data_IF_266202992365
#
_entry.id   IF_266202992365
#
_cell.length_a   1.000
_cell.length_b   1.000
_cell.length_c   1.000
_cell.angle_alpha   90.00
_cell.angle_beta   90.00
_cell.angle_gamma   90.00
#
_symmetry.space_group_name_H-M   'P 1'
#
loop_
_entity.id
_entity.type
_entity.pdbx_description
1 polymer ?
#
# COMPACT_ATOMS: atom_id res chain seq x y z
N UNK A 1 -15.45 21.92 -41.50
CA UNK A 1 -14.17 22.68 -41.89
C UNK A 1 -12.98 21.79 -41.31
N UNK A 2 -12.15 20.95 -42.06
CA UNK A 2 -10.72 20.49 -42.03
C UNK A 2 -9.51 21.23 -42.00
N UNK A 3 -8.72 20.91 -41.02
CA UNK A 3 -7.57 21.75 -40.99
C UNK A 3 -6.79 20.59 -40.32
N UNK A 4 -5.73 19.97 -40.98
CA UNK A 4 -4.79 18.69 -40.82
C UNK A 4 -3.79 20.05 -40.83
N UNK A 5 -2.63 20.08 -40.62
CA UNK A 5 -0.92 20.59 -40.40
C UNK A 5 0.13 20.35 -39.44
N UNK A 6 0.29 18.71 -39.79
CA UNK A 6 2.19 19.00 -40.74
C UNK A 6 3.07 18.55 -39.50
N UNK A 7 3.63 17.61 -39.95
CA UNK A 7 5.33 17.87 -39.23
C UNK A 7 6.25 19.06 -39.87
N UNK A 8 7.20 18.67 -38.78
CA UNK A 8 8.86 19.12 -38.98
C UNK A 8 9.75 18.76 -38.48
N UNK A 9 10.75 17.97 -38.93
CA UNK A 9 12.03 17.40 -38.29
C UNK A 9 12.77 17.85 -38.58
N UNK A 10 14.25 17.96 -37.75
CA UNK A 10 15.70 18.21 -38.33
C UNK A 10 16.96 17.86 -37.25
N UNK A 11 16.89 16.37 -37.15
CA UNK A 11 18.88 16.14 -37.56
C UNK A 11 19.67 17.27 -36.47
N UNK A 12 20.81 16.02 -36.07
CA UNK A 12 22.16 15.64 -36.00
C UNK A 12 23.04 16.63 -35.35
N UNK A 13 24.30 15.97 -34.42
CA UNK A 13 25.63 16.49 -34.22
C UNK A 13 26.21 15.48 -33.12
N UNK A 14 26.74 14.26 -33.35
CA UNK A 14 28.28 13.96 -33.63
C UNK A 14 29.05 14.11 -32.72
N UNK A 15 29.56 12.94 -31.96
CA UNK A 15 31.10 12.56 -31.40
C UNK A 15 32.04 13.69 -31.00
N UNK A 16 32.82 13.17 -29.87
CA UNK A 16 34.22 13.09 -29.56
C UNK A 16 34.56 12.60 -28.19
N UNK A 17 35.49 11.08 -28.51
CA UNK A 17 36.35 10.23 -27.30
C UNK A 17 37.05 11.17 -27.07
N UNK A 18 37.56 10.99 -26.05
CA UNK A 18 39.25 10.79 -25.41
C UNK A 18 39.19 9.69 -24.76
N UNK A 19 39.80 8.71 -25.28
CA UNK A 19 40.70 7.75 -23.84
C UNK A 19 41.80 8.18 -23.44
N UNK A 20 42.36 8.11 -22.29
CA UNK A 20 43.58 8.37 -21.82
C UNK A 20 43.51 6.84 -20.64
N UNK A 21 44.59 6.24 -21.37
CA UNK A 21 45.34 5.62 -20.14
C UNK A 21 46.73 5.61 -19.17
N UNK A 22 46.55 5.52 -18.14
CA UNK A 22 47.61 5.68 -17.49
C UNK A 22 47.50 4.36 -16.28
N UNK A 23 48.52 3.49 -16.15
CA UNK A 23 48.82 2.72 -15.02
C UNK A 23 49.50 2.95 -14.00
N UNK A 24 48.94 2.68 -12.68
CA UNK A 24 50.12 2.43 -11.83
C UNK A 24 49.46 1.45 -10.53
N UNK A 25 49.89 0.48 -10.79
CA UNK A 25 49.84 -0.68 -9.94
C UNK A 25 50.40 -0.54 -8.54
N UNK A 26 50.65 -0.16 -7.40
CA UNK A 26 51.38 -0.01 -6.40
C UNK A 26 50.37 -1.01 -5.09
N UNK A 27 51.00 -2.42 -5.08
CA UNK A 27 50.24 -3.13 -3.93
C UNK A 27 50.84 -2.18 -2.45
N UNK A 28 49.44 -2.20 -1.35
CA UNK A 28 50.50 -2.28 -0.24
C UNK A 28 49.22 -3.18 0.20
N UNK A 29 50.00 -3.75 1.77
CA UNK A 29 48.53 -4.76 2.05
C UNK A 29 47.68 -4.51 3.17
N UNK A 30 46.83 -5.02 3.76
CA UNK A 30 45.36 -4.94 4.62
C UNK A 30 45.24 -3.96 5.83
N UNK A 31 44.82 -3.34 5.92
CA UNK A 31 44.00 -2.85 7.44
C UNK A 31 42.71 -3.76 7.55
N UNK A 32 42.63 -4.62 8.39
CA UNK A 32 41.69 -5.18 8.98
C UNK A 32 41.15 -4.35 10.03
N UNK A 33 39.10 -3.48 9.48
CA UNK A 33 38.95 -3.41 10.74
C UNK A 33 37.17 -3.58 10.36
N UNK A 34 36.20 -4.02 11.12
CA UNK A 34 34.81 -4.39 10.25
C UNK A 34 34.10 -3.34 10.88
N UNK A 35 33.21 -2.31 9.53
CA UNK A 35 32.12 -2.01 9.90
C UNK A 35 31.35 -2.37 8.71
N UNK A 36 30.68 -3.14 9.61
CA UNK A 36 29.00 -3.58 9.49
C UNK A 36 28.66 -2.69 8.76
N UNK A 37 28.32 -3.62 7.32
CA UNK A 37 27.52 -2.65 5.62
C UNK A 37 26.44 -2.94 6.54
N UNK A 38 25.65 -1.87 7.01
CA UNK A 38 24.30 -1.61 7.07
C UNK A 38 23.67 -1.22 6.03
N UNK A 39 23.69 -2.73 4.97
CA UNK A 39 22.85 -1.91 3.71
C UNK A 39 21.18 -1.99 4.26
N UNK A 40 20.91 -0.68 4.64
CA UNK A 40 19.59 -0.41 4.62
C UNK A 40 18.85 -0.93 3.59
N UNK A 41 18.13 -1.97 3.76
CA UNK A 41 17.02 -2.30 2.86
C UNK A 41 16.53 -1.50 2.33
N UNK A 42 16.72 -0.44 1.69
CA UNK A 42 15.87 0.93 0.72
C UNK A 42 14.84 -0.14 0.25
N UNK A 43 13.27 0.13 1.33
CA UNK A 43 12.11 0.16 0.93
C UNK A 43 12.22 -0.19 -0.53
N UNK A 44 11.92 -0.96 -1.08
CA UNK A 44 11.80 -0.56 -2.74
C UNK A 44 10.50 0.07 -2.84
N UNK A 45 10.80 1.26 -3.79
CA UNK A 45 9.55 2.28 -3.71
C UNK A 45 9.04 1.35 -4.68
N UNK A 46 7.86 0.69 -4.69
CA UNK A 46 7.06 0.14 -5.51
C UNK A 46 7.20 1.69 -6.51
N UNK A 47 7.04 1.45 -7.86
CA UNK A 47 6.25 2.28 -8.63
C UNK A 47 4.80 2.42 -8.21
N UNK A 48 4.62 3.62 -7.85
CA UNK A 48 2.90 3.32 -7.56
C UNK A 48 2.62 4.27 -8.48
N UNK A 49 1.69 3.86 -9.45
CA UNK A 49 1.17 4.70 -10.57
C UNK A 49 -0.08 5.05 -10.55
N UNK A 50 -0.80 4.28 -9.63
CA UNK A 50 -2.26 4.68 -9.02
C UNK A 50 -2.43 4.97 -7.74
N UNK A 51 -3.54 5.43 -7.05
CA UNK A 51 -4.35 6.07 -5.87
C UNK A 51 -4.35 4.44 -5.58
N UNK A 52 -4.64 3.49 -5.57
CA UNK A 52 -4.83 1.91 -5.87
C UNK A 52 -3.75 1.11 -4.91
N UNK A 53 -2.49 1.79 -4.97
CA UNK A 53 -1.22 1.65 -4.44
C UNK A 53 -1.10 1.85 -3.04
N UNK A 54 -2.11 2.90 -3.04
CA UNK A 54 -2.17 3.43 -1.29
C UNK A 54 -3.11 3.28 -0.42
N UNK A 55 -4.53 1.74 -1.03
CA UNK A 55 -5.10 1.36 -0.19
C UNK A 55 -4.88 0.74 1.10
N UNK A 56 -5.69 1.03 1.93
CA UNK A 56 -5.09 0.26 3.38
C UNK A 56 -4.15 1.13 4.23
N UNK A 57 -3.12 2.35 3.61
CA UNK A 57 -2.24 2.58 3.77
C UNK A 57 -2.66 3.79 5.07
N UNK A 58 -1.80 4.17 6.31
CA UNK A 58 -2.06 4.96 7.17
C UNK A 58 -1.91 6.16 7.15
N UNK A 59 -2.21 6.88 7.32
CA UNK A 59 -1.70 8.47 7.31
C UNK A 59 -1.79 9.43 8.39
N UNK A 60 -0.63 10.37 8.58
CA UNK A 60 -1.03 11.33 10.53
C UNK A 60 -0.52 12.78 9.61
N UNK A 61 -1.12 13.71 10.14
CA UNK A 61 -1.05 15.29 10.02
C UNK A 61 -1.17 15.60 11.55
N UNK A 62 -1.12 16.96 12.14
CA UNK A 62 -0.61 17.26 13.36
C UNK A 62 0.13 16.85 14.22
N UNK A 63 1.10 16.21 14.26
CA UNK A 63 1.72 15.05 15.04
C UNK A 63 1.10 14.03 15.10
N UNK A 64 0.31 13.22 14.00
CA UNK A 64 -0.48 12.29 15.04
C UNK A 64 -1.77 12.50 15.43
N UNK A 65 -2.12 13.63 16.22
CA UNK A 65 -3.52 14.39 16.53
C UNK A 65 -4.74 14.13 15.46
N UNK A 66 -4.16 13.86 13.96
CA UNK A 66 -5.22 13.60 13.07
C UNK A 66 -5.05 12.13 12.40
N UNK A 67 -5.59 11.19 11.93
CA UNK A 67 -5.22 9.94 11.24
C UNK A 67 -6.10 9.68 10.05
N UNK A 68 -5.25 9.45 8.99
CA UNK A 68 -6.63 9.18 7.77
C UNK A 68 -6.06 7.72 6.92
N UNK A 69 -7.45 7.05 6.37
CA UNK A 69 -6.92 5.79 5.75
C UNK A 69 -7.49 5.97 4.41
N UNK A 70 -6.92 5.38 3.45
CA UNK A 70 -7.89 5.38 1.95
C UNK A 70 -7.64 4.12 1.90
N UNK A 71 -9.26 4.00 1.37
CA UNK A 71 -10.01 2.47 1.02
C UNK A 71 -11.03 2.97 -0.16
N UNK A 72 -11.18 2.18 -0.82
CA UNK A 72 -11.62 1.75 -2.26
C UNK A 72 -13.14 2.87 -2.17
N UNK A 73 -12.82 3.98 -2.98
CA UNK A 73 -14.01 4.74 -3.22
C UNK A 73 -14.17 5.70 -1.55
N UNK A 74 -13.28 5.62 -0.54
CA UNK A 74 -13.61 6.47 0.65
C UNK A 74 -12.29 6.80 1.39
N UNK A 75 -12.51 8.07 1.51
CA UNK A 75 -11.34 8.37 3.06
C UNK A 75 -11.93 8.70 3.99
N UNK A 76 -11.25 7.80 5.18
CA UNK A 76 -11.45 8.18 6.20
C UNK A 76 -10.52 8.65 7.26
N UNK A 77 -11.33 9.83 7.53
CA UNK A 77 -10.19 10.67 9.10
C UNK A 77 -10.85 10.68 10.08
N UNK A 78 -10.16 10.36 11.06
CA UNK A 78 -10.19 10.57 12.63
C UNK A 78 -9.64 11.75 13.36
N UNK A 79 -10.07 12.42 14.70
CA UNK A 79 -9.25 12.93 15.03
C UNK A 79 -10.21 12.41 16.78
N UNK A 80 -8.99 12.24 17.72
CA UNK A 80 -9.73 11.53 19.01
C UNK A 80 -10.91 10.26 18.55
N UNK A 81 -12.06 10.80 19.09
CA UNK A 81 -13.33 9.68 18.70
C UNK A 81 -14.28 9.53 18.02
N UNK A 82 -13.95 11.12 17.14
CA UNK A 82 -14.62 11.83 15.87
C UNK A 82 -14.16 10.95 14.41
N UNK A 83 -14.94 10.85 13.29
CA UNK A 83 -14.95 9.81 12.55
C UNK A 83 -15.51 11.03 11.28
N UNK A 84 -14.73 10.89 10.27
CA UNK A 84 -15.24 11.79 9.01
C UNK A 84 -15.15 11.15 7.95
N UNK A 85 -16.04 11.07 7.07
CA UNK A 85 -15.98 10.20 5.78
C UNK A 85 -16.07 10.75 4.38
N UNK A 86 -15.14 10.74 3.60
CA UNK A 86 -15.07 11.50 2.14
C UNK A 86 -15.31 10.19 1.50
N UNK A 87 -16.09 10.05 0.59
CA UNK A 87 -16.51 9.35 -0.39
C UNK A 87 -15.86 9.95 -1.55
N UNK A 88 -15.20 9.42 -3.01
CA UNK A 88 -14.50 9.54 -3.85
C UNK A 88 -14.78 8.87 -5.19
N UNK A 89 -14.63 9.27 -6.40
CA UNK A 89 -14.90 8.49 -7.42
C UNK A 89 -13.83 9.03 -8.23
N UNK A 90 -12.78 7.77 -8.72
CA UNK A 90 -11.94 8.29 -9.72
C UNK A 90 -12.21 8.79 -11.17
N UNK A 91 -11.94 10.22 -11.31
CA UNK A 91 -12.65 10.55 -12.39
C UNK A 91 -11.22 10.12 -13.91
N UNK A 92 -9.87 10.25 -13.33
CA UNK A 92 -8.61 10.45 -14.33
C UNK A 92 -7.41 10.03 -12.99
N UNK A 93 -6.28 9.44 -13.67
CA UNK A 93 -5.16 9.69 -12.95
C UNK A 93 -3.91 9.75 -13.73
N UNK A 94 -3.24 10.74 -13.27
CA UNK A 94 -1.68 10.88 -13.82
C UNK A 94 -0.62 10.46 -12.79
N UNK A 95 0.44 10.07 -13.22
CA UNK A 95 1.64 10.28 -12.84
C UNK A 95 2.51 9.98 -13.26
N UNK A 96 3.85 10.66 -12.57
CA UNK A 96 5.04 11.27 -13.13
C UNK A 96 6.14 11.48 -11.64
N UNK A 97 7.18 11.74 -12.10
CA UNK A 97 8.59 11.29 -11.15
C UNK A 97 8.13 11.58 -10.34
N UNK A 98 7.07 12.70 -9.55
CA UNK A 98 7.05 13.70 -8.51
C UNK A 98 5.68 12.51 -7.86
N UNK A 99 5.20 11.51 -8.30
CA UNK A 99 4.05 10.53 -7.65
C UNK A 99 2.88 11.10 -8.71
N UNK A 100 1.57 10.87 -7.97
CA UNK A 100 0.01 10.79 -8.70
C UNK A 100 -0.62 11.85 -8.53
N UNK A 101 -1.25 12.20 -9.32
CA UNK A 101 -2.45 13.28 -9.25
C UNK A 101 -3.93 12.56 -9.70
N UNK A 102 -4.96 12.66 -9.48
CA UNK A 102 -6.19 11.61 -9.45
C UNK A 102 -6.85 12.90 -9.27
N UNK A 103 -7.60 12.98 -10.34
CA UNK A 103 -8.93 13.95 -10.65
C UNK A 103 -10.13 13.28 -9.91
N UNK A 104 -10.73 13.52 -9.10
CA UNK A 104 -11.85 12.56 -8.23
C UNK A 104 -12.94 13.66 -8.37
N UNK A 105 -14.25 12.97 -8.09
CA UNK A 105 -15.51 13.87 -7.69
C UNK A 105 -15.60 13.06 -6.38
N UNK A 106 -16.21 14.04 -5.46
CA UNK A 106 -16.27 13.72 -3.95
C UNK A 106 -17.80 13.86 -3.38
N UNK A 107 -18.03 13.60 -2.27
CA UNK A 107 -19.11 13.68 -1.51
C UNK A 107 -19.38 13.12 -0.30
N UNK A 108 -19.67 13.70 0.58
CA UNK A 108 -19.86 13.96 2.03
C UNK A 108 -20.93 12.48 2.52
N UNK A 109 -22.04 12.93 1.91
CA UNK A 109 -23.43 12.41 2.12
C UNK A 109 -23.89 11.62 1.03
N UNK A 110 -24.83 10.61 0.71
CA UNK A 110 -24.93 10.16 -0.75
C UNK A 110 -26.03 11.10 -0.97
N UNK A 111 -26.71 12.32 -0.69
CA UNK A 111 -27.57 13.26 -1.28
C UNK A 111 -27.05 14.88 -1.46
N UNK A 112 -25.79 14.41 -1.13
CA UNK A 112 -25.17 15.40 -1.73
C UNK A 112 -24.47 15.93 -3.11
N UNK A 113 -24.36 17.08 -3.84
CA UNK A 113 -23.64 17.05 -5.34
C UNK A 113 -22.74 16.66 -5.08
N UNK A 114 -21.72 16.06 -6.19
CA UNK A 114 -21.00 15.65 -5.96
C UNK A 114 -19.90 17.00 -6.43
N UNK A 115 -18.98 17.27 -6.47
CA UNK A 115 -17.58 17.87 -5.87
C UNK A 115 -16.31 17.99 -6.86
N UNK A 116 -16.22 18.50 -7.95
CA UNK A 116 -14.57 18.06 -8.42
C UNK A 116 -13.83 18.32 -7.62
N UNK A 117 -12.55 17.72 -7.47
CA UNK A 117 -11.34 17.95 -6.82
C UNK A 117 -10.08 17.20 -7.68
N UNK A 118 -9.01 17.30 -6.91
CA UNK A 118 -7.48 16.61 -6.89
C UNK A 118 -6.95 15.67 -5.67
N UNK A 119 -6.46 14.35 -5.38
CA UNK A 119 -5.78 14.45 -4.39
C UNK A 119 -4.59 14.04 -5.37
N UNK A 120 -3.53 14.66 -4.55
CA UNK A 120 -2.40 14.74 -5.10
C UNK A 120 -1.45 14.03 -3.94
N UNK A 121 -0.65 13.02 -4.35
CA UNK A 121 0.22 12.19 -3.44
C UNK A 121 1.72 12.00 -4.21
N UNK A 122 2.29 13.22 -3.30
CA UNK A 122 3.78 13.71 -3.58
C UNK A 122 4.30 12.56 -3.08
N UNK A 123 5.39 12.12 -3.64
CA UNK A 123 6.39 10.21 -3.67
C UNK A 123 8.02 11.09 -4.04
N UNK A 124 8.24 12.48 -3.93
CA UNK A 124 9.03 12.64 -4.33
C UNK A 124 10.40 13.19 -3.70
N UNK A 125 9.67 13.08 -2.50
CA UNK A 125 10.81 12.90 -1.45
C UNK A 125 10.75 11.72 -0.27
N UNK A 126 11.50 11.71 0.19
CA UNK A 126 10.92 10.49 1.42
C UNK A 126 10.07 9.94 2.53
N UNK A 127 9.64 11.48 2.82
CA UNK A 127 7.94 11.17 3.25
C UNK A 127 7.33 11.54 2.03
N UNK A 128 6.80 10.44 2.00
CA UNK A 128 5.10 10.73 1.02
C UNK A 128 3.69 11.67 1.54
N UNK A 129 3.73 12.37 0.98
CA UNK A 129 2.10 13.19 1.36
C UNK A 129 1.28 12.89 0.83
N UNK A 130 0.04 13.16 0.82
CA UNK A 130 -1.17 13.38 0.21
C UNK A 130 -2.05 14.70 0.43
N UNK A 131 -2.42 15.27 -0.58
CA UNK A 131 -3.27 16.42 -0.51
C UNK A 131 -4.43 16.63 -0.95
N UNK A 132 -5.37 16.92 -0.34
CA UNK A 132 -7.11 17.15 -1.01
C UNK A 132 -7.46 18.05 -0.62
N UNK A 133 -8.34 19.05 -1.17
CA UNK A 133 -9.10 20.17 -0.64
C UNK A 133 -10.95 19.79 0.02
N UNK A 134 -11.23 18.49 -0.42
CA UNK A 134 -12.01 17.67 -0.05
C UNK A 134 -11.71 16.96 1.30
N UNK A 135 -10.94 16.79 1.93
CA UNK A 135 -10.71 16.26 3.39
C UNK A 135 -10.77 17.29 4.12
N UNK A 136 -11.86 16.69 5.46
CA UNK A 136 -12.29 17.00 6.40
C UNK A 136 -11.76 18.21 7.46
N UNK A 137 -10.57 16.72 8.16
CA UNK A 137 -9.77 17.44 9.10
C UNK A 137 -8.17 17.75 8.88
N UNK A 138 -7.76 17.54 7.94
CA UNK A 138 -6.44 18.23 7.24
C UNK A 138 -6.74 18.43 5.79
N UNK A 139 -5.99 19.18 5.23
CA UNK A 139 -6.06 19.18 3.71
C UNK A 139 -4.58 18.09 3.01
N UNK A 140 -3.96 18.24 4.40
CA UNK A 140 -1.90 17.43 4.12
C UNK A 140 -2.39 16.57 5.56
N UNK A 141 -1.29 15.12 4.62
CA UNK A 141 -1.57 14.10 5.62
C UNK A 141 -0.27 13.54 4.90
N UNK A 142 0.65 13.17 5.94
CA UNK A 142 1.94 12.21 5.94
C UNK A 142 1.41 10.86 5.95
N UNK A 143 2.15 9.80 4.93
CA UNK A 143 1.94 8.58 5.11
C UNK A 143 2.91 7.88 6.04
N UNK A 144 2.68 7.09 7.16
CA UNK A 144 3.38 6.57 8.21
C UNK A 144 4.44 5.66 7.50
N UNK A 145 4.99 5.03 8.92
CA UNK A 145 5.87 4.16 8.72
C UNK A 145 4.96 2.61 8.84
N UNK A 146 4.99 2.03 7.77
CA UNK A 146 4.12 0.11 8.55
C UNK A 146 4.83 -0.28 9.62
N UNK A 147 4.06 -0.55 10.66
CA UNK A 147 4.59 -1.41 11.53
C UNK A 147 5.24 -2.45 11.70
N UNK A 148 6.40 -2.80 11.50
CA UNK A 148 7.03 -3.94 11.75
C UNK A 148 6.55 -5.00 12.38
N UNK A 149 5.26 -5.31 12.18
CA UNK A 149 5.04 -6.17 13.28
C UNK A 149 4.31 -7.44 12.52
N UNK A 150 4.04 -8.15 12.90
CA UNK A 150 3.47 -9.22 12.55
C UNK A 150 1.46 -9.54 13.16
N UNK A 151 1.17 -9.56 12.03
CA UNK A 151 -0.65 -9.93 12.57
C UNK A 151 -0.85 -10.60 13.28
N UNK A 152 -1.01 -9.97 15.09
CA UNK A 152 -1.60 -11.23 16.33
C UNK A 152 -2.89 -11.95 16.00
N UNK A 153 -3.57 -12.92 16.11
CA UNK A 153 -4.54 -13.06 16.16
C UNK A 153 -5.48 -12.83 17.37
N UNK A 154 -6.44 -13.01 17.14
CA UNK A 154 -7.46 -12.58 18.17
C UNK A 154 -8.10 -14.05 18.66
N UNK A 155 -8.29 -14.32 19.69
CA UNK A 155 -8.64 -15.61 20.53
C UNK A 155 -9.86 -16.09 19.53
N UNK A 156 -9.44 -17.02 19.02
CA UNK A 156 -11.05 -17.93 18.16
C UNK A 156 -10.72 -19.34 18.36
N UNK A 157 -11.49 -20.16 17.97
CA UNK A 157 -11.84 -21.80 18.47
C UNK A 157 -10.63 -22.68 17.94
N UNK A 158 -10.29 -23.65 18.59
CA UNK A 158 -9.33 -24.49 18.30
C UNK A 158 -9.74 -25.37 16.95
N UNK A 159 -11.10 -25.70 17.06
CA UNK A 159 -11.71 -25.87 15.67
C UNK A 159 -11.58 -25.35 14.24
N UNK A 160 -11.22 -24.32 14.75
CA UNK A 160 -10.67 -23.77 13.14
C UNK A 160 -9.46 -24.30 12.67
N UNK A 161 -8.27 -24.62 13.51
CA UNK A 161 -6.96 -24.89 13.71
C UNK A 161 -7.41 -26.48 12.71
N UNK A 162 -8.27 -27.39 13.73
CA UNK A 162 -8.62 -28.73 13.11
C UNK A 162 -8.98 -28.85 11.73
N UNK A 163 -9.88 -27.84 11.27
CA UNK A 163 -10.38 -27.78 9.73
C UNK A 163 -9.96 -27.16 8.83
N UNK A 164 -8.64 -26.08 9.18
CA UNK A 164 -7.62 -25.63 8.59
C UNK A 164 -6.25 -26.26 8.27
N UNK A 165 -6.15 -27.79 8.97
CA UNK A 165 -5.75 -28.35 9.73
C UNK A 165 -3.78 -27.83 9.71
N UNK A 166 -3.93 -25.98 10.15
CA UNK A 166 -2.96 -25.33 10.59
C UNK A 166 -3.22 -24.96 12.01
N UNK A 167 -1.71 -24.63 12.47
CA UNK A 167 -1.59 -23.68 13.66
C UNK A 167 -1.83 -22.60 13.16
N UNK A 168 -1.68 -21.54 14.66
CA UNK A 168 -1.96 -20.12 14.62
C UNK A 168 -0.91 -19.48 14.20
N UNK A 169 0.31 -19.51 14.36
CA UNK A 169 1.50 -19.23 13.55
C UNK A 169 1.58 -18.85 11.76
N UNK A 170 0.82 -20.55 11.29
CA UNK A 170 0.71 -20.58 9.70
C UNK A 170 -0.68 -19.84 9.47
N UNK A 171 -1.12 -19.53 10.19
CA UNK A 171 -2.76 -18.65 10.06
C UNK A 171 -1.99 -17.06 9.74
N UNK A 172 -1.60 -17.12 10.70
CA UNK A 172 -0.46 -15.22 11.17
C UNK A 172 0.37 -15.50 10.16
N UNK A 173 1.21 -15.65 9.67
CA UNK A 173 1.68 -16.06 8.70
C UNK A 173 0.99 -15.52 7.35
N UNK A 174 0.16 -16.20 6.82
CA UNK A 174 -0.48 -15.74 5.67
C UNK A 174 -1.41 -14.54 5.74
N UNK A 175 -1.80 -14.86 6.92
CA UNK A 175 -2.49 -13.14 6.96
C UNK A 175 -1.55 -11.79 6.90
N UNK A 176 -0.30 -12.14 7.69
CA UNK A 176 0.61 -10.89 7.28
C UNK A 176 1.24 -10.73 6.05
N UNK A 177 1.87 -11.92 5.62
CA UNK A 177 2.24 -12.07 3.80
C UNK A 177 1.27 -11.10 3.37
N UNK A 178 -0.42 -11.53 3.17
CA UNK A 178 -1.37 -10.41 2.31
C UNK A 178 -1.22 -8.88 3.28
N UNK A 179 -1.53 -8.53 4.24
CA UNK A 179 -1.57 -7.53 5.04
C UNK A 179 -0.58 -6.70 4.56
N UNK A 180 0.57 -7.28 4.96
CA UNK A 180 2.34 -6.24 4.49
C UNK A 180 2.02 -5.73 2.51
N UNK A 181 0.81 -6.03 1.96
CA UNK A 181 1.05 -5.75 0.55
C UNK A 181 -0.04 -4.68 0.36
N UNK A 182 -1.32 -4.91 1.60
CA UNK A 182 -2.75 -4.36 0.82
C UNK A 182 -3.78 -3.74 2.21
N UNK A 183 -2.66 -4.07 3.70
CA UNK A 183 -3.42 -3.33 4.48
C UNK A 183 -1.89 -3.26 5.52
N UNK A 184 -1.10 -2.52 5.31
CA UNK A 184 0.46 -3.06 6.01
C UNK A 184 0.29 -2.55 7.12
N UNK A 185 -0.55 -1.42 7.94
CA UNK A 185 -0.79 -1.38 9.06
C UNK A 185 -1.77 -1.87 9.96
N UNK A 186 -2.17 -2.98 9.47
CA UNK A 186 -3.38 -3.69 10.61
C UNK A 186 -1.35 -4.44 11.32
N UNK A 187 -2.40 -4.80 12.49
CA UNK A 187 -1.76 -5.33 13.76
C UNK A 187 -1.92 -6.56 14.09
N UNK A 188 -3.31 -6.77 14.05
CA UNK A 188 -4.54 -7.52 13.79
C UNK A 188 -5.00 -8.13 13.46
N UNK A 189 -5.72 -9.31 13.62
CA UNK A 189 -6.91 -9.86 12.93
C UNK A 189 -7.45 -10.75 14.22
N UNK A 190 -9.15 -10.43 13.85
CA UNK A 190 -10.63 -11.02 14.35
C UNK A 190 -11.09 -11.87 13.65
N UNK A 191 -10.82 -13.36 13.59
CA UNK A 191 -12.05 -14.49 13.01
C UNK A 191 -13.28 -14.15 12.91
N UNK A 192 -14.10 -14.33 11.88
CA UNK A 192 -15.12 -13.67 11.57
C UNK A 192 -16.22 -14.87 12.41
N UNK A 193 -16.15 -16.00 12.73
CA UNK A 193 -16.64 -17.16 13.23
C UNK A 193 -17.09 -18.20 12.56
N UNK A 194 -16.94 -18.21 10.99
CA UNK A 194 -17.54 -18.79 9.92
C UNK A 194 -16.80 -19.76 8.95
N UNK A 195 -16.82 -20.46 8.61
CA UNK A 195 -15.90 -21.42 7.91
C UNK A 195 -16.94 -22.13 6.65
N UNK A 196 -16.81 -22.35 5.30
CA UNK A 196 -17.30 -22.97 4.19
C UNK A 196 -16.59 -23.89 4.28
N UNK A 197 -16.95 -25.00 4.05
CA UNK A 197 -16.40 -26.26 3.25
C UNK A 197 -17.03 -26.50 2.30
N UNK A 198 -16.35 -26.49 0.84
CA UNK A 198 -16.77 -27.34 -0.81
C UNK A 198 -16.05 -28.59 -0.56
N UNK A 199 -17.15 -29.56 -0.27
CA UNK A 199 -16.60 -31.30 -0.03
C UNK A 199 -16.15 -31.09 -1.58
N UNK A 200 -16.73 -30.96 -2.57
CA UNK A 200 -16.46 -31.53 -4.18
C UNK A 200 -14.84 -30.59 -4.11
N UNK A 201 -14.74 -29.69 -4.67
CA UNK A 201 -13.49 -28.96 -4.58
C UNK A 201 -12.52 -28.69 -3.54
N UNK A 202 -12.83 -29.60 -2.76
CA UNK A 202 -11.52 -30.37 -1.37
C UNK A 202 -11.20 -28.74 -0.76
N UNK A 203 -11.92 -27.54 -0.43
CA UNK A 203 -11.28 -26.53 0.33
C UNK A 203 -12.56 -26.16 1.40
N UNK A 204 -10.88 -25.10 2.02
CA UNK A 204 -11.67 -24.99 3.35
C UNK A 204 -11.84 -23.26 3.67
N UNK A 205 -13.12 -22.42 3.70
CA UNK A 205 -12.91 -21.33 3.30
C UNK A 205 -13.14 -19.94 4.76
N UNK A 206 -12.65 -19.39 4.92
CA UNK A 206 -12.98 -18.67 6.49
C UNK A 206 -12.53 -16.57 6.35
N UNK A 207 -13.17 -16.32 6.71
CA UNK A 207 -12.88 -14.78 6.87
C UNK A 207 -11.71 -14.15 8.27
N UNK A 208 -11.29 -13.20 8.20
CA UNK A 208 -10.58 -12.37 9.09
C UNK A 208 -10.96 -11.16 8.90
N UNK A 209 -11.09 -10.24 9.78
CA UNK A 209 -11.66 -8.90 9.50
C UNK A 209 -10.42 -8.23 10.37
N UNK A 210 -9.02 -7.21 10.06
CA UNK A 210 -8.37 -6.76 9.93
C UNK A 210 -8.61 -5.19 11.32
N UNK A 211 -7.70 -5.08 12.01
CA UNK A 211 -7.49 -3.87 12.92
C UNK A 211 -7.47 -2.74 12.00
N UNK A 212 -7.26 -2.72 10.82
CA UNK A 212 -6.93 -1.07 10.15
C UNK A 212 -8.29 -0.21 10.33
N UNK A 213 -7.64 0.96 9.23
CA UNK A 213 -8.88 2.18 9.33
C UNK A 213 -10.23 1.56 8.84
N UNK A 214 -9.80 0.76 7.69
CA UNK A 214 -10.57 0.19 6.58
C UNK A 214 -11.86 -0.93 7.44
N UNK A 215 -11.35 -2.05 8.27
CA UNK A 215 -11.61 -3.26 8.43
C UNK A 215 -11.82 -3.77 7.44
N UNK A 216 -10.51 -4.27 7.02
CA UNK A 216 -10.09 -4.66 6.00
C UNK A 216 -10.75 -6.12 5.99
N UNK A 217 -11.57 -7.25 5.64
CA UNK A 217 -11.89 -8.56 5.46
C UNK A 217 -10.93 -9.39 4.55
N UNK A 218 -10.37 -10.02 5.01
CA UNK A 218 -9.26 -11.32 4.32
C UNK A 218 -9.89 -12.40 4.17
N UNK A 219 -9.59 -13.17 2.96
CA UNK A 219 -10.64 -14.74 3.04
C UNK A 219 -9.02 -15.20 3.23
N UNK A 220 -9.02 -16.54 4.27
CA UNK A 220 -8.56 -17.90 4.23
C UNK A 220 -8.64 -18.78 3.25
N UNK A 221 -8.36 -19.58 2.58
CA UNK A 221 -8.33 -20.48 1.55
C UNK A 221 -6.92 -21.80 1.83
N UNK A 222 -8.01 -22.76 2.52
CA UNK A 222 -6.96 -24.15 3.01
C UNK A 222 -7.43 -24.95 1.75
N UNK A 223 -6.62 -25.62 0.91
CA UNK A 223 -6.65 -26.37 0.13
C UNK A 223 -6.25 -27.98 0.61
N UNK A 224 -7.42 -28.89 0.62
CA UNK A 224 -7.44 -30.07 1.55
C UNK A 224 -6.52 -31.18 0.33
N UNK A 225 -5.97 -30.75 -0.88
CA UNK A 225 -5.48 -31.79 -1.52
C UNK A 225 -4.00 -31.24 -1.34
N UNK A 226 -3.55 -29.73 -1.88
CA UNK A 226 -2.40 -29.56 -1.89
C UNK A 226 -1.97 -29.42 -0.44
N UNK A 227 -2.77 -29.22 0.45
CA UNK A 227 -2.62 -28.97 1.92
C UNK A 227 -2.25 -27.42 2.09
N UNK A 228 -2.26 -26.61 1.21
CA UNK A 228 -1.39 -24.99 1.03
C UNK A 228 -2.62 -24.33 1.59
N UNK A 229 -2.06 -23.14 2.27
CA UNK A 229 -3.28 -22.10 3.25
C UNK A 229 -2.36 -20.88 2.54
N UNK A 230 -3.74 -20.84 1.91
CA UNK A 230 -3.53 -19.12 1.55
C UNK A 230 -4.35 -17.68 2.13
N UNK A 231 -3.77 -16.35 2.17
CA UNK A 231 -4.69 -15.68 2.27
C UNK A 231 -5.19 -14.85 0.93
N UNK A 232 -6.51 -14.84 0.67
CA UNK A 232 -6.84 -13.87 -0.51
C UNK A 232 -7.69 -11.88 -0.53
#
# INVERSE_FOLDING_TARGET
>A
MNKKRLMLACAIGALVLLAGSGVARCAMQPSEDPATGQEKESAQKADADSIKSYLGTAWSADGGSKTMTIADGVVIEREGDSTSVTYYEVVSERSDAGGISVNVTTTKTPRDAPAQGVMRIDASTEEVSITCDAFALSTTYTLDAAPDAKITLSAHSDKLNELLESDDESISNALSAWASKRSPYATSAAWDGEVYIDCNGKTVTTSFTLNDGASTLVQLRYDQTTKELSAL
#
